data_IF_722570186521
#
_entry.id   IF_722570186521
#
_cell.length_a   1.000
_cell.length_b   1.000
_cell.length_c   1.000
_cell.angle_alpha   90.00
_cell.angle_beta   90.00
_cell.angle_gamma   90.00
#
_symmetry.space_group_name_H-M   'P 1'
#
loop_
_entity.id
_entity.type
_entity.pdbx_description
1 polymer ?
#
# COMPACT_ATOMS: atom_id res chain seq x y z
N UNK A 1 -8.78 -14.63 -3.44
CA UNK A 1 -8.02 -14.14 -2.54
C UNK A 1 -8.78 -14.17 -1.11
N UNK A 2 -10.36 -14.15 -1.10
CA UNK A 2 -11.45 -14.13 0.00
C UNK A 2 -10.97 -15.27 0.44
N UNK A 3 -11.07 -16.15 0.00
CA UNK A 3 -10.97 -17.75 0.46
C UNK A 3 -9.65 -17.76 1.68
N UNK A 4 -8.69 -17.41 1.17
CA UNK A 4 -7.65 -17.05 2.00
C UNK A 4 -7.89 -16.68 3.67
N UNK A 5 -8.12 -15.41 2.81
CA UNK A 5 -8.44 -14.63 4.26
C UNK A 5 -9.46 -15.68 4.95
N UNK A 6 -10.37 -15.82 5.04
CA UNK A 6 -10.89 -16.79 6.00
C UNK A 6 -10.74 -18.04 6.64
N UNK A 7 -9.82 -18.62 5.74
CA UNK A 7 -8.67 -19.45 6.17
C UNK A 7 -7.15 -19.33 7.01
N UNK A 8 -7.34 -17.78 7.91
CA UNK A 8 -6.58 -16.95 8.66
C UNK A 8 -4.76 -17.15 7.94
N UNK A 9 -4.74 -16.89 6.54
CA UNK A 9 -3.79 -16.38 5.85
C UNK A 9 -3.43 -15.12 5.90
N UNK A 10 -2.19 -14.43 5.72
CA UNK A 10 -2.10 -13.29 5.08
C UNK A 10 -1.92 -13.12 4.08
N UNK A 11 -2.29 -12.01 2.87
CA UNK A 11 -2.19 -11.04 2.28
C UNK A 11 -1.23 -10.12 1.88
N UNK A 12 -0.26 -10.50 1.24
CA UNK A 12 0.17 -9.44 0.61
C UNK A 12 0.16 -8.63 -0.50
N UNK A 13 0.32 -7.36 -0.91
CA UNK A 13 -0.11 -6.39 -1.77
C UNK A 13 0.62 -5.42 -2.01
N UNK A 14 1.26 -5.34 -3.31
CA UNK A 14 1.60 -4.13 -3.98
C UNK A 14 0.94 -2.80 -4.23
N UNK A 15 0.75 -2.23 -3.28
CA UNK A 15 -0.09 -0.75 -3.78
C UNK A 15 0.73 0.34 -4.57
N UNK A 16 1.95 0.11 -4.64
CA UNK A 16 2.80 1.57 -5.46
C UNK A 16 2.70 1.29 -6.54
N UNK A 17 1.70 0.26 -7.31
CA UNK A 17 1.43 0.31 -8.86
C UNK A 17 0.23 1.09 -9.35
N UNK A 18 0.06 1.31 -10.56
CA UNK A 18 -1.18 1.97 -10.99
C UNK A 18 -2.14 0.87 -11.08
N UNK A 19 -3.25 0.87 -10.62
CA UNK A 19 -4.90 -0.02 -10.93
C UNK A 19 -5.43 0.84 -11.97
N UNK A 20 -5.80 0.34 -13.37
CA UNK A 20 -6.58 0.99 -14.39
C UNK A 20 -8.31 1.40 -14.01
N UNK A 21 -8.76 0.25 -13.08
CA UNK A 21 -9.92 0.71 -12.20
C UNK A 21 -9.71 1.01 -11.05
N UNK A 22 -9.09 1.52 -10.62
CA UNK A 22 -8.14 2.02 -9.32
C UNK A 22 -9.04 3.50 -8.82
N UNK A 23 -9.35 3.57 -7.81
CA UNK A 23 -10.12 5.00 -7.51
C UNK A 23 -9.11 6.19 -7.26
N UNK A 24 -9.39 7.77 -7.79
CA UNK A 24 -7.93 8.61 -7.77
C UNK A 24 -8.75 9.06 -6.62
N UNK A 25 -7.08 8.44 -5.79
CA UNK A 25 -6.53 9.33 -4.42
C UNK A 25 -5.05 9.67 -4.41
N UNK A 26 -5.09 11.13 -3.65
CA UNK A 26 -3.95 11.51 -3.96
C UNK A 26 -2.65 10.81 -3.54
N UNK A 27 -1.69 11.32 -4.38
CA UNK A 27 -0.33 10.64 -4.36
C UNK A 27 0.79 11.31 -4.20
N UNK A 28 1.65 12.27 -3.84
CA UNK A 28 1.99 13.64 -3.80
C UNK A 28 1.52 14.68 -4.53
N UNK A 29 0.71 15.26 -4.03
CA UNK A 29 -0.12 16.11 -4.49
C UNK A 29 -0.62 15.81 -5.63
N UNK A 30 -0.80 14.63 -6.19
CA UNK A 30 -1.50 14.50 -7.65
C UNK A 30 -2.16 13.47 -7.14
N UNK A 31 -3.14 13.56 -8.01
CA UNK A 31 -4.73 12.21 -8.07
C UNK A 31 -3.83 11.11 -8.87
N UNK A 32 -3.68 9.79 -8.21
CA UNK A 32 -3.40 8.56 -9.07
C UNK A 32 -4.53 7.41 -8.90
N UNK A 33 -4.32 6.79 -9.92
CA UNK A 33 -5.39 5.69 -9.46
C UNK A 33 -4.79 4.33 -8.56
N UNK A 34 -5.78 4.19 -7.80
CA UNK A 34 -4.68 3.63 -6.62
C UNK A 34 -6.34 2.37 -6.05
N UNK A 35 -5.58 1.22 -5.52
CA UNK A 35 -6.17 0.11 -5.42
C UNK A 35 -6.78 0.21 -4.28
N UNK A 36 -8.16 -0.20 -4.11
CA UNK A 36 -8.78 -0.09 -2.82
C UNK A 36 -8.90 -1.37 -1.86
N UNK A 37 -8.34 -2.11 -2.84
CA UNK A 37 -8.24 -3.76 -2.10
C UNK A 37 -8.22 -3.66 -0.69
N UNK A 38 -7.01 -3.22 -0.46
CA UNK A 38 -6.73 -2.87 0.94
C UNK A 38 -7.19 -2.74 1.97
N UNK A 39 -7.98 -1.28 1.87
CA UNK A 39 -9.20 -0.74 2.39
C UNK A 39 -10.59 -1.45 2.67
N UNK A 40 -10.69 -2.12 1.42
CA UNK A 40 -12.09 -3.28 1.51
C UNK A 40 -11.91 -4.47 2.84
N UNK A 41 -9.99 -5.12 2.60
CA UNK A 41 -10.05 -5.80 3.66
C UNK A 41 -10.75 -5.74 4.87
N UNK A 42 -9.53 -4.56 5.11
CA UNK A 42 -9.64 -3.67 6.37
C UNK A 42 -11.43 -3.42 7.51
N UNK A 43 -11.86 -3.03 5.58
CA UNK A 43 -13.40 -2.92 6.20
C UNK A 43 -14.18 -4.23 6.34
N UNK A 44 -13.92 -5.25 5.93
CA UNK A 44 -14.72 -6.27 5.64
C UNK A 44 -14.34 -7.58 6.61
N UNK A 45 -12.94 -7.27 7.20
CA UNK A 45 -12.60 -7.98 7.85
C UNK A 45 -12.08 -8.02 9.72
N UNK A 46 -12.21 -6.75 9.77
CA UNK A 46 -11.22 -5.86 10.42
C UNK A 46 -10.07 -6.27 10.67
N UNK A 47 -9.32 -6.49 9.70
CA UNK A 47 -7.69 -6.95 9.95
C UNK A 47 -6.85 -5.28 9.78
N UNK A 48 -5.60 -6.04 10.68
CA UNK A 48 -4.63 -5.15 10.21
C UNK A 48 -3.79 -5.12 9.31
N UNK A 49 -3.25 -4.30 8.94
CA UNK A 49 -2.41 -3.70 7.72
C UNK A 49 -0.93 -3.69 8.59
N UNK A 50 0.43 -4.49 7.84
CA UNK A 50 1.52 -4.64 8.34
C UNK A 50 2.21 -3.92 7.06
N UNK A 51 3.02 -2.40 7.10
CA UNK A 51 3.71 -1.74 6.06
C UNK A 51 5.10 -2.78 5.86
N UNK A 52 5.41 -2.95 4.78
CA UNK A 52 6.46 -3.62 4.30
C UNK A 52 7.10 -2.58 3.50
N UNK A 53 8.92 -2.45 3.99
CA UNK A 53 9.75 -1.88 2.97
C UNK A 53 10.56 -2.75 2.84
N UNK A 54 11.21 -2.66 1.78
CA UNK A 54 11.88 -3.74 0.87
C UNK A 54 13.12 -2.13 0.50
N UNK A 55 14.25 -2.57 0.45
CA UNK A 55 15.41 -2.06 0.30
C UNK A 55 16.69 -2.72 -0.11
N UNK A 56 17.22 -1.55 -1.74
CA UNK A 56 18.16 -2.81 -2.15
C UNK A 56 19.77 -1.88 -1.46
N UNK A 57 20.49 -3.37 -1.23
CA UNK A 57 22.31 -2.54 -0.87
C UNK A 57 22.93 -3.29 -2.17
N UNK A 58 24.23 -2.83 -2.25
CA UNK A 58 24.93 -3.36 -2.89
C UNK A 58 25.18 -4.89 -2.80
N UNK A 59 26.17 -5.58 -3.98
CA UNK A 59 25.84 -7.07 -4.14
C UNK A 59 24.31 -7.91 -3.95
N UNK A 60 23.81 -6.97 -4.37
CA UNK A 60 22.26 -7.81 -4.68
C UNK A 60 21.59 -8.60 -3.48
N UNK A 61 22.15 -7.59 -2.28
CA UNK A 61 21.53 -7.94 -1.11
C UNK A 61 20.09 -6.81 -1.12
N UNK A 62 19.09 -7.35 -0.37
CA UNK A 62 17.94 -6.99 -0.22
C UNK A 62 17.75 -6.74 1.32
N UNK A 63 17.15 -6.01 2.22
CA UNK A 63 16.49 -5.97 3.42
C UNK A 63 15.24 -5.51 3.26
N UNK A 64 14.16 -6.40 4.32
CA UNK A 64 12.91 -6.22 4.30
C UNK A 64 12.89 -5.98 5.67
N UNK A 65 11.92 -4.74 5.53
CA UNK A 65 11.67 -4.23 7.13
C UNK A 65 9.79 -4.17 7.32
N UNK A 66 9.36 -4.90 8.57
CA UNK A 66 8.11 -5.02 8.99
C UNK A 66 7.71 -4.40 9.45
N UNK A 67 7.10 -2.99 9.55
CA UNK A 67 6.38 -1.79 10.41
C UNK A 67 5.65 -2.46 11.12
N UNK A 68 5.68 -1.61 12.46
CA UNK A 68 4.00 -2.03 13.27
C UNK A 68 3.09 -2.00 12.18
N UNK A 69 1.97 -3.33 13.11
CA UNK A 69 0.80 -3.02 12.45
C UNK A 69 -0.08 -2.24 12.65
N UNK A 70 -1.34 -1.50 11.50
CA UNK A 70 -1.64 -0.57 11.71
C UNK A 70 -3.40 -0.95 11.90
N UNK A 71 -4.10 -0.76 12.76
CA UNK A 71 -5.62 -0.91 12.61
C UNK A 71 -6.42 0.32 12.81
N UNK A 72 -7.15 0.56 11.62
CA UNK A 72 -7.65 1.36 11.11
C UNK A 72 -9.19 1.69 11.94
N UNK A 73 -9.90 2.79 12.34
CA UNK A 73 -11.07 2.58 13.29
C UNK A 73 -11.99 2.58 12.42
N UNK A 74 -12.95 1.60 12.84
CA UNK A 74 -14.10 1.49 11.85
C UNK A 74 -15.13 2.27 11.32
N UNK A 75 -14.84 3.81 11.68
CA UNK A 75 -15.90 4.87 11.21
C UNK A 75 -14.90 5.87 9.51
N UNK A 76 -13.76 4.95 9.51
CA UNK A 76 -13.10 5.89 8.28
C UNK A 76 -13.78 5.02 7.09
N UNK A 77 -13.85 5.91 5.97
CA UNK A 77 -14.25 5.27 4.28
C UNK A 77 -13.01 4.72 3.82
N UNK A 78 -13.76 3.68 3.06
CA UNK A 78 -12.39 3.12 1.83
C UNK A 78 -11.52 4.37 1.68
N UNK A 79 -12.06 5.47 1.17
CA UNK A 79 -11.01 6.50 0.51
C UNK A 79 -10.40 7.04 1.68
N UNK A 80 -11.01 7.00 3.08
CA UNK A 80 -9.76 7.53 4.02
C UNK A 80 -8.58 6.75 4.51
N UNK A 81 -8.95 4.89 4.56
CA UNK A 81 -8.16 4.28 4.34
C UNK A 81 -6.46 4.31 3.54
N UNK A 82 -7.84 4.19 2.34
CA UNK A 82 -6.44 4.24 0.99
C UNK A 82 -5.83 5.51 0.98
N UNK A 83 -6.06 6.45 1.48
CA UNK A 83 -5.38 8.12 1.29
C UNK A 83 -4.36 7.78 2.05
N UNK A 84 -4.97 7.25 3.26
CA UNK A 84 -3.89 6.99 4.83
C UNK A 84 -2.62 5.91 3.94
N UNK A 85 -3.08 5.09 3.38
CA UNK A 85 -1.78 3.73 2.36
C UNK A 85 -1.15 4.92 1.94
N UNK A 86 -1.77 5.62 1.08
CA UNK A 86 -0.73 6.38 0.16
C UNK A 86 0.23 7.33 0.64
N UNK A 87 -0.28 7.85 1.78
CA UNK A 87 0.34 8.79 2.49
C UNK A 87 1.55 8.21 3.25
N UNK A 88 1.20 6.65 3.16
CA UNK A 88 2.30 5.89 3.84
C UNK A 88 3.12 5.68 3.25
N UNK A 89 2.83 5.12 1.68
CA UNK A 89 3.74 5.14 0.57
C UNK A 89 4.37 6.35 -0.02
N UNK A 90 3.78 7.29 0.24
CA UNK A 90 5.25 8.64 0.10
C UNK A 90 6.04 8.86 0.76
N UNK A 91 6.07 8.44 2.33
CA UNK A 91 7.31 8.49 3.55
C UNK A 91 8.16 7.04 3.17
N UNK A 92 7.57 6.00 2.41
CA UNK A 92 8.37 4.82 1.96
C UNK A 92 9.20 5.16 1.10
N UNK A 93 8.78 5.84 -0.20
CA UNK A 93 8.95 6.11 -1.24
C UNK A 93 10.46 7.09 -0.74
N UNK A 94 10.01 8.13 -0.34
CA UNK A 94 10.86 9.44 -0.48
C UNK A 94 12.14 8.78 1.44
N UNK A 95 12.11 7.74 1.42
CA UNK A 95 13.67 7.01 2.18
C UNK A 95 14.58 6.61 1.18
N UNK A 96 14.28 6.18 0.13
CA UNK A 96 15.23 6.20 -1.27
C UNK A 96 14.51 6.07 -2.04
N UNK A 97 14.25 7.38 -2.79
CA UNK A 97 13.33 8.03 -3.56
C UNK A 97 14.00 7.41 -5.08
N UNK A 98 15.46 7.63 -5.16
CA UNK A 98 15.93 6.32 -6.60
C UNK A 98 15.95 4.82 -6.74
N UNK A 99 15.67 4.72 -5.51
CA UNK A 99 15.15 2.70 -5.44
C UNK A 99 13.40 2.66 -6.46
N UNK A 100 12.80 3.75 -6.19
CA UNK A 100 11.34 3.70 -6.94
C UNK A 100 11.29 3.34 -8.26
N UNK A 101 10.49 2.83 -8.90
CA UNK A 101 10.48 2.75 -10.41
C UNK A 101 9.68 4.31 -10.77
N UNK A 102 10.17 5.62 -11.11
CA UNK A 102 9.75 6.56 -11.41
C UNK A 102 8.71 6.39 -12.94
N UNK A 103 9.56 5.70 -14.02
CA UNK A 103 9.08 4.95 -15.01
C UNK A 103 7.78 4.84 -15.32
N UNK A 104 7.49 3.93 -14.35
CA UNK A 104 5.97 3.43 -14.02
C UNK A 104 4.91 4.55 -14.28
N UNK A 105 4.75 4.95 -15.10
CA UNK A 105 3.75 6.66 -14.43
C UNK A 105 2.56 6.07 -13.83
N UNK A 106 3.04 6.37 -12.69
CA UNK A 106 1.29 6.08 -11.59
C UNK A 106 0.35 7.03 -11.27
N UNK A 107 0.50 8.11 -12.23
CA UNK A 107 -0.24 9.20 -12.78
C UNK A 107 -1.02 9.37 -13.86
N UNK A 108 -0.68 8.54 -14.56
CA UNK A 108 -1.02 8.67 -16.09
C UNK A 108 -2.49 7.99 -16.03
#
# INVERSE_FOLDING_TARGET
LLNFFRENFSVALMIDQRVSEGESINLFKRMAKTTTIPAQLVKKYNCRVVPVYIERFKNFNFKLTFNKPIKFENNLSIEDISSELNSLLEKMILKNPDQWIWSHDRWK
#
